data_IF_302691592179
#
_entry.id   IF_302691592179
#
_cell.length_a   1.000
_cell.length_b   1.000
_cell.length_c   1.000
_cell.angle_alpha   90.00
_cell.angle_beta   90.00
_cell.angle_gamma   90.00
#
_symmetry.space_group_name_H-M   'P 1'
#
loop_
_entity.id
_entity.type
_entity.pdbx_description
1 polymer ?
#
# COMPACT_ATOMS: atom_id res chain seq x y z
N UNK A 1 -1.40 -13.45 -6.42
CA UNK A 1 -0.54 -13.20 -6.17
C UNK A 1 0.06 -14.47 -5.03
N UNK A 2 -0.15 -14.64 -4.35
CA UNK A 2 0.16 -15.26 -2.83
C UNK A 2 0.25 -16.58 -3.55
N UNK A 3 -0.77 -17.40 -3.53
CA UNK A 3 -0.99 -18.71 -4.42
C UNK A 3 0.18 -19.17 -5.31
N UNK A 4 0.37 -18.32 -5.85
CA UNK A 4 1.45 -17.96 -7.21
C UNK A 4 2.63 -18.39 -6.32
N UNK A 5 3.31 -17.23 -5.26
CA UNK A 5 4.38 -17.67 -4.84
C UNK A 5 4.74 -18.52 -4.27
N UNK A 6 3.79 -18.94 -3.46
CA UNK A 6 3.71 -20.72 -2.56
C UNK A 6 3.98 -21.68 -3.49
N UNK A 7 3.32 -21.52 -5.21
CA UNK A 7 3.59 -22.67 -5.60
C UNK A 7 4.60 -22.62 -6.38
N UNK A 8 5.34 -21.17 -7.07
CA UNK A 8 6.53 -21.53 -7.60
C UNK A 8 7.66 -21.70 -6.82
N UNK A 9 7.15 -21.68 -5.42
CA UNK A 9 8.57 -21.59 -4.39
C UNK A 9 9.08 -20.04 -3.91
N UNK A 10 10.65 -20.18 -3.35
CA UNK A 10 11.34 -19.27 -3.24
C UNK A 10 12.34 -19.49 -4.09
N UNK A 11 12.79 -17.70 -4.46
CA UNK A 11 13.96 -17.33 -5.32
C UNK A 11 15.24 -17.92 -4.62
N UNK A 12 16.03 -18.03 -5.38
CA UNK A 12 17.74 -18.36 -5.18
C UNK A 12 17.78 -17.45 -4.32
N UNK A 13 18.30 -17.66 -3.18
CA UNK A 13 19.47 -16.64 -2.09
C UNK A 13 17.93 -15.52 -1.45
N UNK A 14 16.93 -16.21 -1.42
CA UNK A 14 16.04 -15.99 -0.60
C UNK A 14 16.52 -16.20 1.33
N UNK A 15 16.51 -14.75 1.81
CA UNK A 15 17.32 -14.99 3.24
C UNK A 15 18.60 -14.39 3.05
N UNK A 16 19.67 -14.92 2.25
CA UNK A 16 20.88 -14.60 2.34
C UNK A 16 21.08 -13.39 1.46
N UNK A 17 20.72 -13.36 0.11
CA UNK A 17 20.93 -12.55 -0.82
C UNK A 17 20.68 -10.65 -0.48
N UNK A 18 20.40 -9.88 -0.75
CA UNK A 18 20.00 -8.49 -1.15
C UNK A 18 19.07 -8.51 -2.22
N UNK A 19 17.76 -8.55 -1.56
CA UNK A 19 16.64 -8.55 -2.44
C UNK A 19 16.01 -7.37 -3.04
N UNK A 20 16.80 -6.29 -2.41
CA UNK A 20 16.37 -4.53 -3.00
C UNK A 20 16.19 -5.19 -4.42
N UNK A 21 15.23 -4.16 -5.13
CA UNK A 21 15.43 -3.08 -6.78
C UNK A 21 16.74 -2.53 -6.98
N UNK A 22 16.76 -2.96 -8.29
CA UNK A 22 18.34 -2.78 -8.93
C UNK A 22 18.32 -1.50 -8.91
N UNK A 23 16.92 -0.73 -9.04
CA UNK A 23 16.96 0.41 -9.46
C UNK A 23 15.61 1.28 -8.78
N UNK A 24 15.57 2.16 -7.82
CA UNK A 24 15.23 2.65 -6.73
C UNK A 24 14.24 3.73 -7.59
N UNK A 25 14.85 4.72 -8.30
CA UNK A 25 14.39 5.59 -8.95
C UNK A 25 13.04 5.10 -9.95
N UNK A 26 13.74 3.73 -10.71
CA UNK A 26 12.32 3.33 -11.36
C UNK A 26 11.19 2.86 -10.58
N UNK A 27 11.38 2.75 -9.43
CA UNK A 27 10.56 2.24 -8.48
C UNK A 27 10.09 3.47 -8.30
N UNK A 28 10.14 4.46 -7.81
CA UNK A 28 9.56 5.91 -7.39
C UNK A 28 8.83 6.33 -8.92
N UNK A 29 9.23 6.37 -10.01
CA UNK A 29 8.42 6.38 -11.21
C UNK A 29 7.43 5.50 -11.12
N UNK A 30 7.51 4.19 -11.56
CA UNK A 30 6.35 3.74 -11.06
C UNK A 30 5.19 4.05 -10.01
N UNK A 31 5.77 4.10 -9.10
CA UNK A 31 4.80 4.06 -7.78
C UNK A 31 4.11 5.72 -8.07
N UNK A 32 4.62 6.75 -8.59
CA UNK A 32 4.29 7.67 -8.79
C UNK A 32 3.06 8.12 -9.97
N UNK A 33 3.32 6.85 -10.93
CA UNK A 33 2.45 6.75 -12.03
C UNK A 33 1.07 6.21 -11.13
N UNK A 34 1.50 5.13 -10.54
CA UNK A 34 0.26 4.13 -10.17
C UNK A 34 -0.59 5.65 -9.32
N UNK A 35 -0.04 6.58 -8.62
CA UNK A 35 -0.47 7.62 -7.66
C UNK A 35 -1.42 8.20 -8.65
N UNK A 36 -0.75 8.88 -9.30
CA UNK A 36 -1.93 9.46 -10.88
C UNK A 36 -2.75 9.20 -10.74
N UNK A 37 -2.54 7.90 -11.71
CA UNK A 37 -3.45 6.68 -12.22
C UNK A 37 -4.49 6.79 -11.24
N UNK A 38 -4.36 6.46 -9.97
CA UNK A 38 -5.45 5.92 -9.25
C UNK A 38 -6.83 6.94 -8.72
N UNK A 39 -6.27 8.63 -8.98
CA UNK A 39 -7.16 9.32 -9.03
C UNK A 39 -8.61 8.84 -9.74
N UNK A 40 -7.73 8.82 -11.22
CA UNK A 40 -8.86 8.03 -12.04
C UNK A 40 -9.43 6.88 -11.59
N UNK A 41 -8.67 5.94 -11.02
CA UNK A 41 -9.39 4.76 -10.48
C UNK A 41 -10.69 5.09 -10.04
N UNK A 42 -10.48 6.00 -8.58
CA UNK A 42 -10.96 5.98 -7.48
C UNK A 42 -12.12 7.21 -7.74
N UNK A 43 -12.09 8.20 -8.79
CA UNK A 43 -12.67 8.79 -8.77
C UNK A 43 -13.75 9.14 -10.31
N UNK A 44 -12.74 8.38 -10.82
CA UNK A 44 -13.80 7.63 -12.41
C UNK A 44 -14.79 6.73 -11.84
N UNK A 45 -15.13 5.80 -10.72
CA UNK A 45 -15.81 4.93 -10.14
C UNK A 45 -16.77 5.37 -9.47
N UNK A 46 -17.01 7.13 -9.55
CA UNK A 46 -18.07 7.48 -9.46
C UNK A 46 -18.84 7.84 -10.81
N UNK A 47 -18.49 7.31 -12.04
CA UNK A 47 -19.18 7.38 -13.47
C UNK A 47 -19.41 8.63 -13.84
N UNK A 48 -19.13 9.93 -12.88
CA UNK A 48 -19.93 11.15 -13.71
C UNK A 48 -18.53 12.08 -12.94
N UNK A 49 -18.43 13.45 -13.09
CA UNK A 49 -17.87 14.28 -13.11
C UNK A 49 -18.13 15.16 -11.89
N UNK A 50 -18.41 15.14 -10.72
CA UNK A 50 -19.66 15.18 -9.79
C UNK A 50 -18.88 15.27 -8.31
N UNK A 51 -19.16 16.08 -7.26
CA UNK A 51 -18.79 16.35 -6.07
C UNK A 51 -18.57 14.65 -5.34
N UNK A 52 -19.06 13.72 -5.72
CA UNK A 52 -18.79 12.88 -5.25
C UNK A 52 -17.56 12.33 -5.82
N UNK A 53 -17.25 12.63 -6.96
CA UNK A 53 -15.78 12.05 -7.99
C UNK A 53 -14.51 13.04 -7.10
N UNK A 54 -14.99 14.48 -7.01
CA UNK A 54 -13.96 15.33 -6.32
C UNK A 54 -13.96 14.76 -5.03
N UNK A 55 -14.55 14.19 -4.10
CA UNK A 55 -14.18 13.59 -2.98
C UNK A 55 -13.49 12.33 -2.67
N UNK A 56 -14.12 11.47 -3.76
CA UNK A 56 -13.02 10.38 -3.83
C UNK A 56 -11.48 10.67 -4.26
N UNK A 57 -11.23 12.05 -5.05
CA UNK A 57 -10.01 12.19 -5.45
C UNK A 57 -9.14 13.12 -3.90
N UNK A 58 -9.84 13.73 -2.89
CA UNK A 58 -9.51 14.38 -2.14
C UNK A 58 -9.33 13.42 -0.87
N UNK A 59 -10.07 12.09 -0.89
CA UNK A 59 -9.60 11.34 0.42
C UNK A 59 -8.72 10.28 -0.19
N UNK A 60 -8.38 9.74 -1.22
CA UNK A 60 -7.36 9.28 -2.04
C UNK A 60 -5.81 9.81 -1.83
N UNK A 61 -6.15 11.32 -2.20
CA UNK A 61 -4.89 11.88 -1.54
C UNK A 61 -4.37 11.60 0.06
N UNK A 62 -5.38 11.75 0.37
CA UNK A 62 -5.08 12.03 2.04
C UNK A 62 -4.60 10.93 2.59
N UNK A 63 -5.52 9.88 2.24
CA UNK A 63 -5.10 8.40 2.82
C UNK A 63 -3.90 7.64 2.18
N UNK A 64 -3.79 8.06 0.71
CA UNK A 64 -1.85 7.68 0.17
C UNK A 64 -0.74 8.69 1.32
N UNK A 65 -0.92 9.57 1.35
CA UNK A 65 -0.15 10.35 2.73
C UNK A 65 0.27 9.70 3.69
N UNK A 66 -1.46 9.75 3.94
CA UNK A 66 -1.37 8.86 5.70
C UNK A 66 -0.52 7.71 5.90
N UNK A 67 -1.08 6.91 4.64
CA UNK A 67 0.02 5.66 4.54
C UNK A 67 1.20 5.49 4.84
N UNK A 68 1.61 6.31 3.34
CA UNK A 68 3.39 6.98 3.39
C UNK A 68 4.00 7.13 4.30
N UNK A 69 3.27 7.92 5.55
CA UNK A 69 3.66 8.18 6.48
C UNK A 69 3.27 7.33 7.69
N UNK A 70 2.38 6.87 7.79
CA UNK A 70 2.20 5.77 8.48
C UNK A 70 3.31 4.34 8.82
N UNK A 71 3.47 3.99 7.42
CA UNK A 71 4.47 3.36 7.07
C UNK A 71 5.82 3.27 7.10
N UNK A 72 6.11 4.77 6.97
CA UNK A 72 7.66 5.32 7.15
C UNK A 72 7.73 5.43 8.92
N UNK A 73 6.51 5.73 9.99
CA UNK A 73 7.03 6.12 10.80
C UNK A 73 7.39 4.57 11.20
N UNK A 74 6.49 3.89 11.50
CA UNK A 74 6.68 2.47 11.55
C UNK A 74 7.86 1.91 11.23
N UNK A 75 8.32 1.82 10.00
CA UNK A 75 9.76 1.27 9.24
C UNK A 75 11.14 2.46 10.01
N UNK A 76 10.51 3.33 10.58
CA UNK A 76 11.50 3.83 11.54
C UNK A 76 11.53 4.00 13.28
N UNK A 77 10.55 3.74 13.53
CA UNK A 77 10.68 2.75 14.75
C UNK A 77 10.80 1.65 14.86
N UNK A 78 10.97 0.66 14.12
CA UNK A 78 11.18 -0.34 14.08
C UNK A 78 12.67 -1.11 13.76
N UNK A 79 13.45 -0.01 12.87
CA UNK A 79 14.60 -0.84 11.74
C UNK A 79 15.29 0.57 11.70
N UNK A 80 15.13 1.80 12.68
CA UNK A 80 15.79 2.84 13.19
C UNK A 80 16.06 4.14 12.06
N UNK A 81 15.97 4.24 10.91
CA UNK A 81 15.82 4.81 9.83
C UNK A 81 14.39 4.27 8.58
N UNK A 82 13.92 5.51 8.26
CA UNK A 82 12.90 5.53 6.80
C UNK A 82 13.61 5.19 5.62
N UNK A 83 13.10 4.50 4.85
CA UNK A 83 13.42 4.13 3.83
C UNK A 83 12.32 5.00 2.19
N UNK A 84 13.19 5.34 1.15
CA UNK A 84 12.46 5.33 0.12
C UNK A 84 11.09 4.40 -0.69
N UNK A 85 11.77 2.92 -0.92
CA UNK A 85 11.11 1.94 -0.78
C UNK A 85 9.45 1.45 0.43
N UNK A 86 10.04 2.05 1.26
CA UNK A 86 8.64 1.94 2.35
C UNK A 86 8.48 3.24 2.64
N UNK A 87 8.32 4.23 2.05
CA UNK A 87 7.41 5.39 1.57
C UNK A 87 6.29 4.82 0.26
N UNK A 88 6.90 4.47 -0.92
CA UNK A 88 6.12 3.92 -1.77
C UNK A 88 5.36 3.14 -1.46
N UNK A 89 6.05 2.38 -0.96
CA UNK A 89 5.25 0.81 -0.54
C UNK A 89 3.57 1.14 -0.03
N UNK A 90 4.17 2.15 1.23
CA UNK A 90 3.13 3.28 2.26
C UNK A 90 2.04 3.66 1.83
N UNK A 91 2.70 4.73 0.33
CA UNK A 91 1.50 4.87 -0.42
C UNK A 91 0.91 4.03 -1.28
N UNK A 92 1.46 2.75 -1.93
CA UNK A 92 0.51 1.92 -2.17
C UNK A 92 0.00 1.42 -1.73
N UNK A 93 -0.06 0.97 -0.35
CA UNK A 93 -0.80 0.17 0.84
C UNK A 93 -2.26 1.69 0.92
N UNK A 94 -2.20 2.87 0.88
CA UNK A 94 -2.83 3.63 1.57
C UNK A 94 -3.99 3.53 -0.02
N UNK A 95 -3.47 3.82 -1.18
CA UNK A 95 -4.04 3.84 -2.50
C UNK A 95 -5.20 2.52 -2.24
N UNK A 96 -4.78 1.09 -1.93
CA UNK A 96 -4.99 -0.24 -1.96
C UNK A 96 -6.64 0.34 -1.15
N UNK A 97 -6.12 0.44 0.23
CA UNK A 97 -7.08 0.43 1.20
C UNK A 97 -7.95 1.64 1.13
N UNK A 98 -7.71 2.52 0.66
CA UNK A 98 -8.82 4.01 0.27
C UNK A 98 -10.10 3.73 -0.82
N UNK A 99 -9.29 2.45 -1.30
CA UNK A 99 -10.41 1.90 -2.83
C UNK A 99 -12.03 1.87 -2.66
N UNK A 100 -11.90 0.90 -1.45
CA UNK A 100 -13.47 0.53 -1.29
C UNK A 100 -14.10 1.61 -0.44
N UNK A 101 -13.72 2.42 0.26
CA UNK A 101 -13.96 3.48 1.37
C UNK A 101 -14.29 4.91 0.02
N UNK A 102 -13.62 4.88 -0.71
CA UNK A 102 -13.23 6.37 -1.73
C UNK A 102 -14.62 6.79 -2.18
N UNK A 103 -15.49 6.65 -2.39
CA UNK A 103 -16.84 7.10 -2.54
C UNK A 103 -17.86 7.08 -1.43
N UNK A 104 -17.39 6.78 -0.35
CA UNK A 104 -18.05 6.49 1.05
C UNK A 104 -17.94 7.89 2.10
N UNK A 105 -16.28 7.72 2.41
CA UNK A 105 -16.23 8.36 3.46
C UNK A 105 -15.41 9.61 3.64
N UNK A 106 -15.17 10.78 4.66
CA UNK A 106 -14.56 11.84 4.98
C UNK A 106 -13.50 11.60 4.99
N UNK A 107 -12.84 12.53 4.42
CA UNK A 107 -11.15 13.31 5.10
C UNK A 107 -10.95 12.60 6.29
N UNK A 108 -11.35 12.88 7.51
CA UNK A 108 -11.28 12.62 8.64
C UNK A 108 -10.70 11.01 8.78
N UNK A 109 -11.96 10.07 8.61
CA UNK A 109 -11.94 8.72 7.90
C UNK A 109 -10.75 8.40 7.23
N UNK A 110 -10.99 8.95 6.20
CA UNK A 110 -9.58 8.44 4.91
C UNK A 110 -7.99 8.61 5.38
N UNK A 111 -7.82 9.84 6.41
CA UNK A 111 -6.87 10.06 7.46
C UNK A 111 -6.39 8.30 8.30
N UNK A 112 -7.36 8.00 8.73
CA UNK A 112 -7.37 7.07 9.45
C UNK A 112 -6.90 5.39 9.17
N UNK A 113 -8.07 5.58 8.36
CA UNK A 113 -7.53 4.39 7.36
C UNK A 113 -6.13 4.35 6.67
N UNK A 114 -5.54 5.45 5.67
CA UNK A 114 -4.34 5.52 5.59
C UNK A 114 -3.55 5.18 6.45
N UNK A 115 -3.36 5.71 7.87
CA UNK A 115 -2.24 5.80 8.86
C UNK A 115 -2.18 4.07 8.93
N UNK A 116 -3.72 3.18 9.51
CA UNK A 116 -3.80 2.41 9.68
C UNK A 116 -3.73 1.29 8.80
N UNK A 117 -4.05 1.61 7.66
CA UNK A 117 -3.08 0.85 6.24
C UNK A 117 -1.63 0.78 6.50
N UNK A 118 -1.28 1.69 6.33
CA UNK A 118 0.66 1.97 6.49
C UNK A 118 0.77 0.99 7.49
N UNK A 119 0.50 1.36 8.64
CA UNK A 119 1.40 0.15 9.86
C UNK A 119 1.37 -1.16 9.43
N UNK A 120 0.10 -1.51 9.04
CA UNK A 120 -0.73 -2.55 9.03
C UNK A 120 0.05 -3.74 8.17
N UNK A 121 0.31 -3.03 6.74
CA UNK A 121 0.86 -3.28 5.61
C UNK A 121 2.39 -3.51 5.59
N UNK A 122 2.93 -2.75 6.65
CA UNK A 122 4.27 -2.72 6.85
C UNK A 122 4.29 -3.81 7.83
N UNK A 123 3.84 -4.50 8.81
CA UNK A 123 3.99 -5.63 9.73
C UNK A 123 3.68 -6.53 8.40
N UNK A 124 2.60 -6.57 7.75
CA UNK A 124 2.99 -7.50 6.85
C UNK A 124 3.79 -7.75 5.71
N UNK A 125 3.96 -7.04 5.24
CA UNK A 125 5.23 -7.18 4.31
C UNK A 125 6.91 -7.51 5.11
N UNK A 126 7.30 -7.47 5.82
CA UNK A 126 8.18 -6.97 7.02
C UNK A 126 8.42 -8.40 8.05
N UNK A 127 7.10 -8.73 8.54
CA UNK A 127 7.18 -9.37 9.83
C UNK A 127 6.66 -10.87 9.27
N UNK A 128 5.51 -10.87 9.09
CA UNK A 128 4.28 -11.85 8.29
C UNK A 128 4.74 -12.54 7.61
N UNK A 129 5.19 -12.24 6.25
CA UNK A 129 5.71 -12.95 5.19
C UNK A 129 7.03 -13.93 5.77
N UNK A 130 7.94 -13.56 6.62
CA UNK A 130 9.16 -13.88 7.30
C UNK A 130 8.70 -15.08 7.96
N UNK A 131 7.97 -14.61 9.36
CA UNK A 131 7.38 -15.64 9.61
C UNK A 131 6.88 -17.02 9.31
N UNK A 132 5.63 -16.89 8.01
CA UNK A 132 4.89 -17.47 7.20
C UNK A 132 6.20 -18.04 6.54
N UNK A 133 7.43 -17.93 6.15
CA UNK A 133 8.46 -18.16 5.45
C UNK A 133 8.02 -18.31 4.42
N UNK A 134 7.00 -17.66 3.29
CA UNK A 134 6.96 -17.29 1.94
C UNK A 134 7.94 -16.32 0.91
N UNK A 135 7.92 -16.26 -0.24
CA UNK A 135 8.92 -15.42 -0.64
C UNK A 135 7.52 -14.48 -1.71
N UNK A 136 7.46 -13.62 -1.33
CA UNK A 136 6.43 -12.87 -2.28
C UNK A 136 7.77 -10.96 -2.48
N UNK A 137 7.50 -11.74 -4.33
CA UNK A 137 8.88 -10.79 -5.03
C UNK A 137 8.76 -9.58 -4.22
N UNK A 138 7.87 -9.02 -4.49
CA UNK A 138 7.70 -7.54 -4.45
C UNK A 138 6.56 -6.95 -3.38
N UNK A 139 6.06 -8.17 -2.07
CA UNK A 139 5.29 -7.49 -1.41
C UNK A 139 3.85 -7.39 -1.60
N UNK A 140 3.67 -7.63 -3.04
CA UNK A 140 2.33 -7.46 -3.22
C UNK A 140 0.75 -7.65 -2.90
N UNK A 141 0.90 -9.09 -2.04
CA UNK A 141 0.18 -9.81 -1.17
C UNK A 141 0.00 -9.04 0.12
N UNK A 142 1.21 -8.79 0.95
CA UNK A 142 1.15 -8.08 1.72
C UNK A 142 0.55 -6.74 2.19
N UNK A 143 1.04 -6.02 0.77
CA UNK A 143 0.13 -4.81 0.49
C UNK A 143 -1.23 -4.95 -0.46
N UNK A 144 -1.01 -5.19 -1.03
CA UNK A 144 -2.60 -5.77 -1.65
C UNK A 144 -3.66 -6.28 -1.08
N UNK A 145 -3.16 -7.51 -0.65
CA UNK A 145 -3.92 -8.70 -0.30
C UNK A 145 -4.56 -7.81 1.26
N UNK A 146 -3.72 -7.92 1.60
CA UNK A 146 -3.87 -7.34 3.42
C UNK A 146 -4.24 -5.80 3.66
N UNK A 147 -3.81 -4.80 2.56
CA UNK A 147 -4.58 -3.36 2.51
C UNK A 147 -5.89 -3.37 2.03
N UNK A 148 -6.01 -4.57 1.41
CA UNK A 148 -7.48 -4.56 0.84
C UNK A 148 -8.45 -5.55 1.26
N UNK A 149 -8.45 -6.17 2.14
CA UNK A 149 -8.65 -6.13 3.50
C UNK A 149 -9.27 -5.24 4.49
N UNK A 150 -7.99 -4.51 4.95
CA UNK A 150 -8.14 -3.36 5.78
C UNK A 150 -8.89 -2.22 5.30
N UNK A 151 -8.94 -2.05 4.39
CA UNK A 151 -9.68 -1.10 3.34
C UNK A 151 -11.31 -1.27 3.53
N UNK A 152 -11.21 -2.86 3.00
CA UNK A 152 -12.41 -3.23 3.00
C UNK A 152 -13.58 -3.34 3.91
N UNK A 153 -12.84 -3.93 5.03
CA UNK A 153 -13.30 -3.91 6.62
C UNK A 153 -14.00 -2.42 6.96
N UNK A 154 -12.38 -1.63 7.23
CA UNK A 154 -12.79 -0.06 7.36
C UNK A 154 -13.85 0.85 6.82
N UNK A 155 -14.23 0.61 5.53
CA UNK A 155 -15.25 1.08 4.89
C UNK A 155 -16.53 0.91 5.29
N UNK A 156 -17.20 -0.22 5.85
CA UNK A 156 -18.63 -0.38 6.70
C UNK A 156 -18.41 -0.43 8.53
#
# INVERSE_FOLDING_TARGET
GLVCALVLGKRIGYGTDNMAPFNLALAVIGASLLWVGWFGFNAGSAVAASGRAGMAMAVTQIATAAAALGWMFAEWITKGKPSVLGVISGAVAGLVAITPASGFVLPGAALVIGVVAGVICFWSATWVKHALGYDDSLDAFGVHGVGGIVGALLTG
#
